data_IF_383494934826
#
_entry.id   IF_383494934826
#
_cell.length_a   1.000
_cell.length_b   1.000
_cell.length_c   1.000
_cell.angle_alpha   90.00
_cell.angle_beta   90.00
_cell.angle_gamma   90.00
#
_symmetry.space_group_name_H-M   'P 1'
#
loop_
_entity.id
_entity.type
_entity.pdbx_description
1 polymer ?
#
# COMPACT_ATOMS: atom_id res chain seq x y z
N UNK A 1 -3.66 9.72 8.14
CA UNK A 1 -3.83 8.64 7.81
C UNK A 1 -3.94 7.78 8.97
N UNK A 2 -5.38 7.02 8.76
CA UNK A 2 -5.94 6.33 9.82
C UNK A 2 -5.11 4.94 10.08
N UNK A 3 -4.96 4.30 9.09
CA UNK A 3 -3.78 3.06 9.30
C UNK A 3 -3.31 3.00 7.81
N UNK A 4 -2.31 1.99 7.93
CA UNK A 4 -1.75 1.49 6.97
C UNK A 4 -1.14 0.33 6.99
N UNK A 5 -1.02 -0.68 6.08
CA UNK A 5 -0.92 -2.03 5.88
C UNK A 5 0.23 -2.01 4.39
N UNK A 6 1.37 -2.40 4.78
CA UNK A 6 2.09 -2.78 3.79
C UNK A 6 2.64 -4.21 2.91
N UNK A 7 2.89 -4.07 1.86
CA UNK A 7 3.32 -5.66 1.38
C UNK A 7 4.26 -5.64 0.28
N UNK A 8 4.58 -6.34 -0.39
CA UNK A 8 5.54 -6.99 -1.27
C UNK A 8 4.65 -7.09 -2.56
N UNK A 9 5.09 -7.11 -3.79
CA UNK A 9 4.34 -7.52 -4.82
C UNK A 9 5.60 -7.63 -5.87
N UNK A 10 5.30 -9.15 -7.01
CA UNK A 10 6.97 -9.33 -7.10
C UNK A 10 7.07 -8.00 -8.67
N UNK A 11 8.71 -7.99 -8.51
CA UNK A 11 9.19 -6.67 -9.70
C UNK A 11 9.95 -7.84 -10.63
N UNK A 12 10.29 -7.79 -11.80
CA UNK A 12 11.52 -8.61 -12.58
C UNK A 12 12.56 -7.67 -11.93
N UNK A 13 12.43 -6.61 -12.03
CA UNK A 13 14.02 -5.47 -11.63
C UNK A 13 14.47 -5.82 -10.63
N UNK A 14 13.61 -5.70 -9.28
CA UNK A 14 13.38 -5.72 -7.89
C UNK A 14 13.59 -7.04 -7.11
N UNK A 15 13.17 -8.08 -7.60
CA UNK A 15 12.47 -8.87 -7.10
C UNK A 15 11.03 -8.26 -6.35
N UNK A 16 10.70 -7.87 -5.46
CA UNK A 16 9.61 -7.12 -4.90
C UNK A 16 9.41 -5.61 -5.29
N UNK A 17 8.28 -5.25 -5.49
CA UNK A 17 8.27 -3.23 -5.35
C UNK A 17 7.15 -3.20 -3.69
N UNK A 18 7.05 -2.42 -3.16
CA UNK A 18 6.86 -2.07 -1.85
C UNK A 18 5.43 -1.52 -2.67
N UNK A 19 3.85 -1.57 -1.48
CA UNK A 19 2.97 -1.23 -1.88
C UNK A 19 2.54 -0.80 -0.11
N UNK A 20 1.77 0.37 -0.38
CA UNK A 20 1.06 0.62 0.55
C UNK A 20 -0.34 0.95 0.84
N UNK A 21 -0.99 0.10 1.58
CA UNK A 21 -2.91 0.54 1.28
C UNK A 21 -3.26 1.04 2.69
N UNK A 22 -3.31 2.33 2.12
CA UNK A 22 -3.70 3.46 3.14
C UNK A 22 -5.16 3.88 2.99
N UNK A 23 -5.76 3.86 4.65
CA UNK A 23 -7.14 3.82 5.09
C UNK A 23 -6.85 5.43 5.48
N UNK A 24 -7.42 6.56 5.45
CA UNK A 24 -7.73 7.75 5.24
C UNK A 24 -8.48 7.84 6.64
N UNK A 25 -8.70 8.88 7.67
CA UNK A 25 -9.87 9.47 8.26
C UNK A 25 -10.86 10.07 7.24
N UNK A 26 -12.21 9.23 7.90
CA UNK A 26 -12.82 10.29 7.07
C UNK A 26 -13.24 11.69 7.13
N UNK A 27 -13.45 12.28 5.78
CA UNK A 27 -13.37 13.53 5.25
C UNK A 27 -11.94 13.90 5.12
N UNK A 28 -11.18 13.41 5.32
CA UNK A 28 -9.53 13.89 4.78
C UNK A 28 -9.00 12.94 3.30
N UNK A 29 -8.34 13.81 2.42
CA UNK A 29 -8.17 13.50 1.18
C UNK A 29 -6.01 14.05 1.28
N UNK A 30 -5.47 12.98 0.72
CA UNK A 30 -3.75 13.34 0.61
C UNK A 30 -3.41 12.36 -0.83
N UNK A 31 -3.09 13.28 -1.28
CA UNK A 31 -2.31 12.37 -2.59
C UNK A 31 -1.16 11.74 -2.40
N UNK A 32 -1.03 10.74 -3.71
CA UNK A 32 0.33 9.64 -3.04
C UNK A 32 1.83 10.25 -3.44
N UNK A 33 1.61 11.26 -4.24
CA UNK A 33 3.20 12.38 -4.00
C UNK A 33 3.09 12.97 -2.74
N UNK A 34 2.30 13.18 -2.01
CA UNK A 34 2.37 13.97 -0.61
C UNK A 34 2.72 12.83 0.39
N UNK A 35 2.36 11.88 0.26
CA UNK A 35 2.78 10.24 1.02
C UNK A 35 4.09 9.74 0.63
N UNK A 36 4.01 10.13 -0.71
CA UNK A 36 5.86 8.99 -1.16
C UNK A 36 6.63 10.67 -0.66
N UNK A 37 6.78 12.03 -0.72
CA UNK A 37 7.55 13.00 -0.15
C UNK A 37 7.89 12.35 1.16
N UNK A 38 6.63 12.92 1.84
CA UNK A 38 6.95 12.87 3.66
C UNK A 38 7.38 11.50 3.59
N UNK A 39 7.79 10.19 2.80
CA UNK A 39 8.07 9.29 3.50
C UNK A 39 9.76 9.25 3.37
N UNK A 40 9.59 9.69 1.90
CA UNK A 40 11.19 10.10 1.59
C UNK A 40 11.78 10.73 2.25
N UNK A 41 11.31 11.83 3.32
CA UNK A 41 12.16 12.82 4.00
C UNK A 41 12.26 12.05 5.24
N UNK A 42 11.64 11.13 5.84
CA UNK A 42 12.03 10.03 6.95
C UNK A 42 12.68 8.92 6.92
N UNK A 43 12.13 8.21 5.91
CA UNK A 43 12.99 6.72 6.16
C UNK A 43 13.86 6.96 4.51
N UNK A 44 14.89 5.22 4.83
CA UNK A 44 15.56 4.82 3.58
C UNK A 44 14.53 4.66 2.08
N UNK A 45 15.91 5.61 1.21
CA UNK A 45 14.49 5.39 -0.21
C UNK A 45 14.06 4.27 -0.67
N UNK A 46 14.83 2.98 -0.20
CA UNK A 46 14.38 1.66 -0.75
C UNK A 46 12.87 1.01 0.39
N UNK A 47 12.77 1.97 0.99
CA UNK A 47 11.62 1.52 2.21
C UNK A 47 10.75 2.50 1.36
N UNK A 48 10.49 3.39 0.77
CA UNK A 48 9.67 4.44 0.39
C UNK A 48 8.85 2.94 -0.30
N UNK A 49 7.15 3.55 -0.40
CA UNK A 49 6.63 2.33 -0.86
C UNK A 49 6.06 3.24 -2.68
N UNK A 50 6.45 2.18 -3.58
CA UNK A 50 6.61 2.81 -5.02
C UNK A 50 4.81 2.84 -5.19
N UNK A 51 4.09 2.00 -4.97
CA UNK A 51 2.51 2.59 -4.64
C UNK A 51 1.70 2.55 -3.95
N UNK A 52 1.04 3.33 -3.98
CA UNK A 52 0.01 3.75 -2.91
C UNK A 52 -1.87 3.78 -2.98
N UNK A 53 -1.92 2.64 -2.38
CA UNK A 53 -3.26 2.47 -2.74
C UNK A 53 -4.51 2.87 -1.57
N UNK A 54 -5.53 4.17 -1.73
CA UNK A 54 -6.17 4.42 -0.53
C UNK A 54 -7.95 3.37 -0.98
N UNK A 55 -8.04 3.08 0.35
CA UNK A 55 -9.05 1.96 0.64
C UNK A 55 -10.16 2.67 1.94
N UNK A 56 -11.22 2.09 1.58
CA UNK A 56 -11.82 2.22 2.77
C UNK A 56 -11.78 1.38 4.21
N UNK A 57 -11.82 0.08 3.45
CA UNK A 57 -11.61 -0.85 4.32
C UNK A 57 -10.36 -2.30 3.81
N UNK A 58 -9.66 -3.17 4.77
CA UNK A 58 -9.17 -3.42 4.36
C UNK A 58 -9.62 -5.46 4.12
N UNK A 59 -9.21 -6.15 3.18
CA UNK A 59 -9.49 -7.64 3.49
C UNK A 59 -9.27 -7.83 4.83
N UNK A 60 -10.46 -8.81 5.37
CA UNK A 60 -9.98 -8.87 7.06
C UNK A 60 -10.96 -10.16 7.01
N UNK A 61 -10.52 -11.43 8.00
CA UNK A 61 -11.09 -12.66 8.27
C UNK A 61 -12.00 -12.07 9.06
N UNK A 62 -13.34 -13.09 9.29
CA UNK A 62 -14.18 -13.02 10.26
C UNK A 62 -13.72 -12.60 11.49
N UNK A 63 -12.63 -13.06 12.11
CA UNK A 63 -12.04 -12.09 13.25
C UNK A 63 -11.82 -10.92 13.63
N UNK A 64 -11.64 -10.24 12.60
CA UNK A 64 -10.84 -8.73 11.95
C UNK A 64 -9.18 -9.04 12.06
N UNK A 65 -8.79 -10.44 11.11
CA UNK A 65 -7.27 -10.00 11.15
C UNK A 65 -7.34 -10.14 9.80
N UNK A 66 -6.08 -8.87 9.34
CA UNK A 66 -5.73 -8.37 7.94
C UNK A 66 -5.44 -9.48 7.28
N UNK A 67 -5.85 -9.75 5.92
CA UNK A 67 -5.35 -10.88 4.86
C UNK A 67 -4.31 -10.09 4.21
N UNK A 68 -2.92 -10.25 4.19
CA UNK A 68 -2.29 -9.69 3.33
C UNK A 68 -1.71 -10.17 1.87
N UNK A 69 -2.17 -11.31 1.88
CA UNK A 69 -2.15 -12.23 1.09
C UNK A 69 -2.61 -11.62 0.01
N UNK A 70 -4.78 -11.50 0.50
CA UNK A 70 -5.70 -10.87 -0.01
C UNK A 70 -5.23 -9.77 -1.33
N UNK A 71 -4.44 -8.89 -0.18
CA UNK A 71 -3.80 -7.72 -0.26
C UNK A 71 -3.43 -7.51 -1.89
N UNK A 72 -2.24 -8.96 -1.59
CA UNK A 72 -1.09 -8.91 -2.76
C UNK A 72 -1.72 -9.32 -3.77
N UNK A 73 -2.96 -10.42 -3.91
CA UNK A 73 -3.35 -10.79 -4.96
C UNK A 73 -3.90 -9.79 -6.15
N UNK A 74 -4.63 -9.31 -5.02
CA UNK A 74 -5.28 -7.80 -5.61
C UNK A 74 -4.26 -6.86 -6.42
N UNK A 75 -3.44 -6.63 -5.67
CA UNK A 75 -2.19 -5.58 -6.12
C UNK A 75 -1.47 -5.84 -7.38
N UNK A 76 -1.48 -7.29 -7.32
CA UNK A 76 -0.85 -7.81 -8.19
C UNK A 76 -1.55 -8.10 -9.43
N UNK A 77 -2.82 -8.38 -9.67
CA UNK A 77 -4.14 -8.19 -10.78
C UNK A 77 -3.74 -6.87 -11.17
N UNK A 78 -4.22 -5.61 -10.24
CA UNK A 78 -4.34 -4.43 -10.78
C UNK A 78 -2.72 -3.94 -11.26
N UNK A 79 -1.82 -4.41 -10.65
CA UNK A 79 -0.94 -3.81 -11.40
C UNK A 79 -0.28 -4.39 -12.95
N UNK A 80 -0.73 -5.80 -12.91
CA UNK A 80 -0.59 -6.02 -14.13
C UNK A 80 -1.61 -5.85 -15.34
N UNK A 81 -2.47 -5.30 -15.20
CA UNK A 81 -3.26 -4.43 -16.43
C UNK A 81 -3.28 -3.23 -16.32
N UNK A 82 -2.40 -2.74 -15.79
CA UNK A 82 -1.56 -1.51 -16.12
C UNK A 82 -0.73 -1.49 -17.58
#
# INVERSE_FOLDING_TARGET
>A
VADVQVIGVPCSKYGEEIVAWVRLHPGHAVSEVELREWARARIAHFKVPRYFRFVDAFPMTVTGKVQKFRMREISVEELSAR
#
